data_IF_625131841184
#
_entry.id   IF_625131841184
#
_cell.length_a   1.000
_cell.length_b   1.000
_cell.length_c   1.000
_cell.angle_alpha   90.00
_cell.angle_beta   90.00
_cell.angle_gamma   90.00
#
_symmetry.space_group_name_H-M   'P 1'
#
loop_
_entity.id
_entity.type
_entity.pdbx_description
1 polymer ?
#
# COMPACT_ATOMS: atom_id res chain seq x y z
N UNK A 1 2.49 -17.92 -12.68
CA UNK A 1 1.22 -17.34 -12.87
C UNK A 1 0.85 -16.34 -11.72
N UNK A 2 1.00 -15.24 -11.90
CA UNK A 2 1.17 -14.21 -10.70
C UNK A 2 -0.31 -14.12 -10.30
N UNK A 3 -0.50 -13.79 -8.93
CA UNK A 3 -2.23 -13.45 -8.83
C UNK A 3 -2.59 -12.69 -9.54
N UNK A 4 -3.92 -12.70 -8.84
CA UNK A 4 -5.10 -11.75 -9.34
C UNK A 4 -4.89 -10.06 -9.12
N UNK A 5 -3.84 -9.85 -8.22
CA UNK A 5 -3.57 -8.19 -8.49
C UNK A 5 -4.98 -7.56 -7.21
N UNK A 6 -5.16 -7.98 -6.84
CA UNK A 6 -6.65 -7.54 -5.84
C UNK A 6 -5.73 -7.07 -4.56
N UNK A 7 -4.44 -7.95 -3.98
CA UNK A 7 -4.07 -7.41 -2.59
C UNK A 7 -3.85 -6.13 -2.50
N UNK A 8 -2.75 -5.41 -3.24
CA UNK A 8 -3.06 -3.88 -2.99
C UNK A 8 -4.08 -2.91 -3.69
N UNK A 9 -4.90 -3.69 -4.51
CA UNK A 9 -6.20 -2.64 -4.40
C UNK A 9 -6.90 -2.99 -3.00
N UNK A 10 -7.47 -4.26 -2.29
CA UNK A 10 -7.85 -3.88 -1.26
C UNK A 10 -7.49 -2.90 -0.53
N UNK A 11 -6.29 -3.13 0.08
CA UNK A 11 -5.36 -2.46 1.15
C UNK A 11 -5.38 -1.12 0.97
N UNK A 12 -5.08 -0.73 -0.64
CA UNK A 12 -5.21 0.41 -0.98
C UNK A 12 -6.91 1.12 -0.95
N UNK A 13 -8.15 0.04 -1.19
CA UNK A 13 -9.15 0.76 -1.03
C UNK A 13 -9.60 1.20 0.80
N UNK A 14 -9.03 -0.30 2.02
CA UNK A 14 -9.67 -0.18 2.72
C UNK A 14 -8.33 1.08 3.76
N UNK A 15 -7.68 1.50 3.48
CA UNK A 15 -6.94 2.52 3.65
C UNK A 15 -7.45 4.17 3.44
N UNK A 16 -8.07 4.12 2.61
CA UNK A 16 -8.38 5.79 2.05
C UNK A 16 -9.66 5.82 2.98
N UNK A 17 -10.51 4.78 3.42
CA UNK A 17 -11.88 4.60 4.21
C UNK A 17 -11.45 5.41 5.23
N UNK A 18 -10.38 5.18 5.88
CA UNK A 18 -9.72 5.17 7.19
C UNK A 18 -8.91 6.18 7.35
N UNK A 19 -8.81 7.43 5.77
CA UNK A 19 -8.24 8.79 6.07
C UNK A 19 -6.52 7.87 6.13
N UNK A 20 -6.30 7.00 5.49
CA UNK A 20 -5.27 6.71 5.95
C UNK A 20 -4.78 6.63 4.54
N UNK A 21 -3.08 6.69 4.26
CA UNK A 21 -2.78 7.37 2.28
C UNK A 21 -1.46 6.04 2.53
N UNK A 22 -1.54 5.18 1.30
CA UNK A 22 -0.41 4.14 1.54
C UNK A 22 0.75 4.92 0.24
N UNK A 23 1.49 4.64 0.96
CA UNK A 23 3.13 5.55 0.29
C UNK A 23 4.13 3.32 0.01
N UNK A 24 4.82 3.58 -0.88
CA UNK A 24 5.43 2.94 -1.65
C UNK A 24 6.81 3.28 -2.12
N UNK A 25 7.82 3.01 -1.14
CA UNK A 25 9.13 3.19 -1.47
C UNK A 25 9.64 1.64 -2.01
N UNK A 26 10.23 1.70 -3.89
CA UNK A 26 11.06 0.90 -4.25
C UNK A 26 12.68 1.01 -4.75
N UNK A 27 13.22 0.45 -4.50
CA UNK A 27 14.71 0.40 -5.17
C UNK A 27 14.75 -0.82 -5.98
N UNK A 28 15.29 -1.02 -7.20
CA UNK A 28 15.38 -1.98 -8.07
C UNK A 28 16.65 -2.49 -7.76
N UNK A 29 16.39 -4.05 -7.37
CA UNK A 29 17.80 -5.27 -6.99
C UNK A 29 17.78 -4.78 -5.44
N UNK A 30 16.92 -4.24 -4.65
CA UNK A 30 17.07 -3.85 -3.11
C UNK A 30 15.81 -5.08 -2.50
N UNK A 31 14.39 -3.88 -2.72
CA UNK A 31 13.44 -4.59 -2.23
C UNK A 31 11.77 -3.15 -2.46
N UNK A 32 11.47 -3.68 -1.83
CA UNK A 32 9.98 -2.74 -1.84
C UNK A 32 9.48 -2.29 -0.36
N UNK A 33 9.47 -1.62 -0.03
CA UNK A 33 8.89 -1.09 1.50
C UNK A 33 7.15 -0.17 1.04
N UNK A 34 6.03 -1.05 1.64
CA UNK A 34 4.79 -0.32 1.70
C UNK A 34 3.93 -0.10 2.87
N UNK A 35 3.91 1.25 2.97
CA UNK A 35 3.46 1.65 4.44
C UNK A 35 2.29 2.12 4.62
N UNK A 36 1.45 2.12 5.27
CA UNK A 36 0.50 2.65 5.60
C UNK A 36 0.11 3.91 6.21
N UNK A 37 0.03 4.82 6.47
CA UNK A 37 0.01 6.49 7.02
C UNK A 37 -0.89 6.97 7.40
N UNK A 38 -1.93 6.37 8.77
CA UNK A 38 -2.88 7.19 9.14
C UNK A 38 -2.86 8.65 9.70
N UNK A 39 -3.42 9.62 9.19
CA UNK A 39 -3.47 11.04 9.63
C UNK A 39 -4.23 10.69 10.72
N UNK A 40 -3.27 11.17 12.02
CA UNK A 40 -4.28 12.19 13.36
C UNK A 40 -4.33 13.34 13.23
N UNK A 41 -5.36 13.72 13.94
CA UNK A 41 -5.81 14.97 14.10
C UNK A 41 -6.12 15.08 15.80
#
# INVERSE_FOLDING_TARGET
QGGTGLGLAIVNHIAHRHNAELRIDSKVGVGSTFSVCFIRV
#
